data_IF_085764425596
#
_entry.id   IF_085764425596
#
_cell.length_a   1.000
_cell.length_b   1.000
_cell.length_c   1.000
_cell.angle_alpha   90.00
_cell.angle_beta   90.00
_cell.angle_gamma   90.00
#
_symmetry.space_group_name_H-M   'P 1'
#
loop_
_entity.id
_entity.type
_entity.pdbx_description
1 polymer ?
#
# COMPACT_ATOMS: atom_id res chain seq x y z
N UNK A 1 22.42 -6.89 8.08
CA UNK A 1 22.25 -6.17 6.45
C UNK A 1 22.48 -4.59 7.39
N UNK A 2 23.05 -3.79 6.67
CA UNK A 2 23.48 -2.55 7.25
C UNK A 2 22.27 -1.07 6.83
N UNK A 3 21.56 -1.14 7.79
CA UNK A 3 20.69 -0.05 8.07
C UNK A 3 20.94 1.30 7.03
N UNK A 4 22.50 1.69 6.72
CA UNK A 4 22.83 2.78 6.26
C UNK A 4 22.39 2.90 4.47
N UNK A 5 22.19 1.41 4.25
CA UNK A 5 22.01 1.44 2.92
C UNK A 5 20.09 1.42 2.68
N UNK A 6 19.33 1.40 3.66
CA UNK A 6 18.26 1.12 3.92
C UNK A 6 17.97 3.31 3.65
N UNK A 7 19.04 3.99 3.71
CA UNK A 7 18.76 5.71 3.92
C UNK A 7 19.53 5.72 2.42
N UNK A 8 20.61 5.03 1.79
CA UNK A 8 21.24 5.80 1.05
C UNK A 8 20.28 5.67 -0.19
N UNK A 9 19.45 6.62 -0.36
CA UNK A 9 18.41 6.60 -1.26
C UNK A 9 19.28 6.62 -3.31
N UNK A 10 20.02 5.91 -3.52
CA UNK A 10 20.59 5.75 -4.83
C UNK A 10 19.89 4.50 -5.15
N UNK A 11 19.14 3.69 -4.45
CA UNK A 11 17.75 2.55 -4.99
C UNK A 11 16.39 3.12 -4.34
N UNK A 12 15.57 3.34 -5.21
CA UNK A 12 14.41 3.96 -4.61
C UNK A 12 13.26 3.03 -3.76
N UNK A 13 13.69 2.71 -2.57
CA UNK A 13 13.27 1.77 -2.12
C UNK A 13 11.88 1.84 -1.55
N UNK A 14 11.28 3.01 -1.51
CA UNK A 14 10.07 3.22 -1.24
C UNK A 14 8.69 2.30 -2.19
N UNK A 15 9.07 2.14 -3.37
CA UNK A 15 8.48 1.38 -3.88
C UNK A 15 7.85 -0.04 -3.06
N UNK A 16 9.04 -0.63 -2.81
CA UNK A 16 9.01 -1.85 -1.72
C UNK A 16 8.29 -1.59 -0.67
N UNK A 17 8.24 -0.49 0.14
CA UNK A 17 7.98 0.14 1.24
C UNK A 17 6.20 -0.16 1.09
N UNK A 18 5.77 0.62 0.07
CA UNK A 18 4.45 0.84 -0.30
C UNK A 18 4.07 -0.61 -0.34
N UNK A 19 4.83 -1.89 -0.33
CA UNK A 19 3.91 -3.06 -0.93
C UNK A 19 4.09 -3.86 0.36
N UNK A 20 4.60 -3.64 1.17
CA UNK A 20 4.78 -3.79 2.54
C UNK A 20 3.81 -3.02 3.12
N UNK A 21 3.22 -2.07 3.24
CA UNK A 21 2.53 -1.45 3.94
C UNK A 21 1.54 -1.95 3.38
N UNK A 22 0.51 -2.45 2.18
CA UNK A 22 -0.52 -2.94 1.20
C UNK A 22 -0.94 -3.84 2.20
N UNK A 23 -0.02 -4.57 2.36
CA UNK A 23 0.06 -6.04 3.11
C UNK A 23 -0.57 -6.27 4.31
N UNK A 24 -0.37 -4.77 5.04
CA UNK A 24 -0.55 -4.83 6.76
C UNK A 24 -1.50 -3.86 6.75
N UNK A 25 -1.58 -3.15 5.76
CA UNK A 25 -3.17 -2.43 5.81
C UNK A 25 -4.32 -3.45 5.54
N UNK A 26 -4.54 -4.92 4.36
CA UNK A 26 -5.23 -5.72 4.29
C UNK A 26 -5.28 -6.31 5.18
N UNK A 27 -4.18 -6.76 5.62
CA UNK A 27 -4.76 -7.54 7.20
C UNK A 27 -5.30 -6.89 7.97
N UNK A 28 -5.41 -5.16 8.28
CA UNK A 28 -5.97 -4.48 9.29
C UNK A 28 -7.34 -4.60 9.21
N UNK A 29 -7.46 -4.03 7.76
CA UNK A 29 -9.29 -4.44 7.43
C UNK A 29 -10.07 -5.45 7.39
N UNK A 30 -9.47 -6.86 7.10
CA UNK A 30 -9.54 -7.79 7.24
C UNK A 30 -9.97 -8.22 8.89
N UNK A 31 -9.23 -7.80 9.54
CA UNK A 31 -9.28 -7.67 11.11
C UNK A 31 -10.39 -6.79 11.45
N UNK A 32 -10.39 -5.47 11.18
CA UNK A 32 -11.27 -4.86 11.76
C UNK A 32 -13.13 -4.84 11.29
N UNK A 33 -13.12 -5.37 10.19
CA UNK A 33 -13.97 -5.72 9.67
C UNK A 33 -14.56 -6.98 10.62
N UNK A 34 -13.71 -8.59 10.53
CA UNK A 34 -14.08 -9.57 11.50
C UNK A 34 -14.43 -9.39 12.65
N UNK A 35 -13.68 -7.86 13.61
CA UNK A 35 -14.11 -7.57 14.73
C UNK A 35 -15.45 -6.47 14.86
N UNK A 36 -15.70 -6.06 13.61
CA UNK A 36 -17.31 -5.61 13.63
C UNK A 36 -18.59 -6.59 13.71
N UNK A 37 -18.24 -7.45 12.85
CA UNK A 37 -19.05 -9.04 12.39
C UNK A 37 -19.32 -9.03 14.10
N UNK A 38 -18.13 -9.47 14.89
CA UNK A 38 -18.43 -9.81 16.34
C UNK A 38 -19.42 -8.71 17.46
N UNK A 39 -19.64 -7.49 16.57
CA UNK A 39 -20.49 -7.05 17.85
C UNK A 39 -22.04 -7.11 17.68
N UNK A 40 -22.69 -7.22 19.18
CA UNK A 40 -23.68 -7.17 19.24
C UNK A 40 -24.92 -6.36 18.70
N UNK A 41 -25.01 -5.62 17.50
CA UNK A 41 -25.99 -5.06 17.58
C UNK A 41 -26.75 -5.18 15.86
N UNK A 42 -27.63 -4.77 15.47
CA UNK A 42 -28.63 -5.28 14.25
C UNK A 42 -28.13 -4.59 13.29
N UNK A 43 -27.31 -5.35 11.92
CA UNK A 43 -26.53 -4.94 10.96
C UNK A 43 -25.27 -4.58 11.16
N UNK A 44 -24.74 -5.53 12.31
CA UNK A 44 -23.00 -5.42 12.77
C UNK A 44 -22.37 -5.76 11.50
N UNK A 45 -23.12 -7.47 11.29
CA UNK A 45 -22.40 -8.51 10.00
C UNK A 45 -22.76 -7.75 8.58
N UNK A 46 -23.18 -7.16 8.22
CA UNK A 46 -23.35 -6.25 6.98
C UNK A 46 -22.78 -4.94 6.83
N UNK A 47 -22.26 -4.28 8.01
CA UNK A 47 -21.63 -2.73 7.98
C UNK A 47 -19.85 -3.41 8.45
N UNK A 48 -19.34 -4.69 8.96
CA UNK A 48 -18.51 -5.04 8.72
C UNK A 48 -18.09 -5.56 7.40
N UNK A 49 -18.98 -6.57 6.81
CA UNK A 49 -18.70 -7.20 5.39
C UNK A 49 -18.39 -5.78 4.30
N UNK A 50 -19.26 -4.70 4.18
CA UNK A 50 -19.35 -3.52 3.74
C UNK A 50 -17.83 -2.49 3.72
N UNK A 51 -16.80 -2.93 4.70
CA UNK A 51 -15.89 -2.36 5.43
C UNK A 51 -14.68 -3.14 5.08
N UNK A 52 -14.92 -4.61 4.77
CA UNK A 52 -13.78 -5.45 4.49
C UNK A 52 -13.56 -5.37 2.73
N UNK A 53 -15.11 -5.51 2.34
CA UNK A 53 -14.92 -4.84 0.60
C UNK A 53 -14.62 -3.04 0.13
N UNK A 54 -14.89 -2.65 0.61
CA UNK A 54 -14.63 -1.03 0.69
C UNK A 54 -13.37 -0.44 0.77
N UNK A 55 -13.10 -0.73 2.37
CA UNK A 55 -11.51 -0.79 2.76
C UNK A 55 -10.03 -1.48 2.06
N UNK A 56 -10.90 -3.00 1.47
CA UNK A 56 -9.59 -3.41 0.33
C UNK A 56 -9.68 -2.90 -0.54
N UNK A 57 -10.55 -2.21 -1.39
CA UNK A 57 -10.86 -1.87 -2.48
C UNK A 57 -10.34 -0.18 -2.82
N UNK A 58 -10.31 0.52 -1.20
CA UNK A 58 -9.98 2.05 -1.01
C UNK A 58 -8.43 1.75 -0.85
N UNK A 59 -7.93 0.30 0.10
CA UNK A 59 -6.34 0.37 -0.11
C UNK A 59 -6.01 0.09 -1.35
N UNK A 60 -6.54 -1.11 -2.34
CA UNK A 60 -5.66 -1.25 -3.36
C UNK A 60 -5.81 -0.02 -4.10
N UNK A 61 -6.53 0.49 -4.78
CA UNK A 61 -6.47 2.02 -5.16
C UNK A 61 -5.53 3.12 -4.47
N UNK A 62 -5.47 3.28 -3.23
CA UNK A 62 -4.59 4.32 -2.51
C UNK A 62 -3.04 3.63 -3.34
N UNK A 63 -2.93 2.36 -2.64
CA UNK A 63 -1.34 1.63 -2.82
C UNK A 63 -1.06 1.43 -4.21
N UNK A 64 -1.94 1.54 -5.33
CA UNK A 64 -1.43 1.53 -6.50
C UNK A 64 -1.47 2.91 -7.09
N UNK A 65 -2.00 3.89 -7.14
CA UNK A 65 -1.85 5.35 -7.46
C UNK A 65 -0.36 5.48 -6.55
N UNK A 66 0.16 5.56 -5.12
CA UNK A 66 1.14 5.54 -4.51
C UNK A 66 2.40 4.75 -5.55
N UNK A 67 2.26 3.47 -5.71
CA UNK A 67 3.67 3.46 -6.46
C UNK A 67 3.49 3.68 -7.75
N UNK A 68 2.42 3.92 -8.75
CA UNK A 68 2.75 4.64 -10.19
C UNK A 68 3.38 5.90 -9.42
N UNK A 69 3.06 6.93 -9.03
CA UNK A 69 4.26 8.25 -8.37
C UNK A 69 5.60 7.53 -8.55
N UNK A 70 6.25 6.47 -7.32
CA UNK A 70 7.19 6.36 -7.61
C UNK A 70 7.98 5.55 -8.91
N UNK A 71 7.38 5.05 -9.52
CA UNK A 71 7.39 4.07 -10.83
C UNK A 71 7.68 5.34 -11.88
N UNK A 72 6.90 6.54 -11.75
CA UNK A 72 7.36 7.81 -13.32
C UNK A 72 8.83 8.26 -12.75
N UNK A 73 9.11 8.19 -11.14
CA UNK A 73 10.32 8.64 -10.86
C UNK A 73 11.39 8.05 -11.50
N UNK A 74 11.39 6.47 -11.26
CA UNK A 74 11.80 5.56 -11.56
C UNK A 74 12.29 5.65 -13.12
N UNK A 75 11.16 6.26 -13.92
CA UNK A 75 11.26 6.46 -15.73
C UNK A 75 12.36 7.42 -16.06
N UNK A 76 11.38 8.56 -15.25
CA UNK A 76 11.99 9.58 -15.57
C UNK A 76 13.87 9.96 -15.52
N UNK A 77 14.43 9.11 -14.16
CA UNK A 77 15.64 8.93 -14.27
C UNK A 77 16.19 7.65 -14.92
N UNK A 78 15.43 7.28 -15.33
CA UNK A 78 16.37 6.24 -16.83
C UNK A 78 16.26 7.22 -18.17
N UNK A 79 15.67 7.86 -18.28
CA UNK A 79 15.24 8.68 -19.38
C UNK A 79 16.59 9.69 -19.53
N UNK A 80 16.68 10.20 -18.37
CA UNK A 80 17.70 11.26 -18.20
C UNK A 80 19.08 10.75 -18.15
N UNK A 81 19.50 9.39 -17.90
CA UNK A 81 20.54 8.12 -18.54
C UNK A 81 20.95 8.42 -19.60
N UNK A 82 19.97 7.88 -20.28
CA UNK A 82 19.82 7.59 -21.95
C UNK A 82 20.55 8.80 -22.72
N UNK A 83 19.85 9.90 -22.19
CA UNK A 83 19.83 10.93 -23.04
C UNK A 83 21.57 11.76 -22.88
N UNK A 84 22.09 11.41 -21.76
CA UNK A 84 23.92 11.87 -21.35
C UNK A 84 24.61 10.15 -22.12
N UNK A 85 24.01 9.87 -22.64
CA UNK A 85 25.46 8.48 -23.53
C UNK A 85 25.08 8.51 -24.90
#
# INVERSE_FOLDING_TARGET
>A
MNFKELFLFNKLVTPKIIVVIYWVSLVAVVLSGLGMMFGSYPGAIIQGLLIIVLGSLFARIWCELSLIFFKINENLEKLNRKDNQ
#
